data_IF_409419768447
#
_entry.id   IF_409419768447
#
_cell.length_a   1.000
_cell.length_b   1.000
_cell.length_c   1.000
_cell.angle_alpha   90.00
_cell.angle_beta   90.00
_cell.angle_gamma   90.00
#
_symmetry.space_group_name_H-M   'P 1'
#
loop_
_entity.id
_entity.type
_entity.pdbx_description
1 polymer ?
#
# COMPACT_ATOMS: atom_id res chain seq x y z
N UNK A 1 -34.78 3.07 42.41
CA UNK A 1 -33.57 3.61 41.08
C UNK A 1 -33.94 2.55 40.11
N UNK A 2 -34.18 2.06 39.08
CA UNK A 2 -34.08 0.84 37.65
C UNK A 2 -33.34 1.37 37.06
N UNK A 3 -32.43 0.70 36.93
CA UNK A 3 -31.47 0.89 35.33
C UNK A 3 -31.75 -0.24 34.31
N UNK A 4 -31.76 0.62 33.57
CA UNK A 4 -32.69 -0.48 31.78
C UNK A 4 -31.18 -0.50 31.28
N UNK A 5 -30.88 -0.92 30.29
CA UNK A 5 -29.80 -1.16 29.29
C UNK A 5 -29.72 -0.49 27.95
N UNK A 6 -28.32 0.46 28.38
CA UNK A 6 -28.00 1.27 27.10
C UNK A 6 -27.87 0.66 25.76
N UNK A 7 -28.67 0.87 24.86
CA UNK A 7 -28.13 1.15 23.38
C UNK A 7 -27.25 1.81 22.85
N UNK A 8 -26.42 1.55 22.08
CA UNK A 8 -24.85 2.66 21.73
C UNK A 8 -26.21 2.55 20.11
N UNK A 9 -25.78 4.14 20.16
CA UNK A 9 -26.02 4.69 19.25
C UNK A 9 -25.42 4.51 17.77
N UNK A 10 -25.73 4.13 16.53
CA UNK A 10 -24.95 4.22 15.94
C UNK A 10 -24.54 5.54 15.06
N UNK A 11 -23.53 5.69 14.86
CA UNK A 11 -22.43 6.64 13.78
C UNK A 11 -23.48 7.04 12.96
N UNK A 12 -23.85 7.82 12.45
CA UNK A 12 -24.82 8.01 11.18
C UNK A 12 -23.73 8.19 10.07
N UNK A 13 -23.95 6.94 9.34
CA UNK A 13 -22.72 6.98 7.96
C UNK A 13 -23.08 8.12 6.92
N UNK A 14 -21.95 9.14 6.62
CA UNK A 14 -21.87 10.40 5.45
C UNK A 14 -22.47 9.84 4.61
N UNK A 15 -23.93 10.68 4.22
CA UNK A 15 -24.75 10.41 3.22
C UNK A 15 -24.05 10.58 2.27
N UNK A 16 -24.99 9.41 1.22
CA UNK A 16 -23.92 9.27 -0.43
C UNK A 16 -24.72 10.73 -0.87
N UNK A 17 -23.23 11.34 -1.75
CA UNK A 17 -23.70 12.56 -2.17
C UNK A 17 -24.11 11.70 -3.68
N UNK A 18 -25.53 12.21 -3.64
CA UNK A 18 -26.16 12.02 -4.85
C UNK A 18 -25.76 13.23 -5.54
N UNK A 19 -24.93 12.82 -7.11
CA UNK A 19 -24.54 13.77 -8.00
C UNK A 19 -25.81 14.55 -8.71
N UNK A 20 -26.62 14.58 -8.59
CA UNK A 20 -27.46 15.67 -9.10
C UNK A 20 -27.16 16.95 -9.84
N UNK A 21 -26.65 16.91 -11.19
CA UNK A 21 -25.75 18.52 -11.99
C UNK A 21 -25.27 17.51 -13.60
N UNK A 22 -26.13 17.24 -14.49
CA UNK A 22 -26.68 17.63 -15.35
C UNK A 22 -25.16 16.57 -16.66
N UNK A 23 -25.64 15.31 -16.88
CA UNK A 23 -24.87 15.10 -18.40
C UNK A 23 -26.11 14.77 -19.26
N UNK A 24 -26.61 15.95 -20.27
CA UNK A 24 -27.05 15.71 -21.56
C UNK A 24 -26.87 14.61 -22.43
N UNK A 25 -27.83 13.74 -22.24
CA UNK A 25 -28.03 11.90 -22.73
C UNK A 25 -28.93 12.40 -23.77
N UNK A 26 -28.28 12.72 -25.28
CA UNK A 26 -29.61 12.36 -26.59
C UNK A 26 -29.50 10.81 -26.89
N UNK A 27 -30.26 10.40 -27.28
CA UNK A 27 -30.53 9.14 -27.98
C UNK A 27 -32.02 8.14 -27.51
N UNK A 28 -32.96 8.04 -28.15
CA UNK A 28 -33.85 7.19 -28.42
C UNK A 28 -34.56 5.78 -27.78
N UNK A 29 -35.89 5.95 -27.83
CA UNK A 29 -36.49 4.57 -26.87
C UNK A 29 -36.18 3.67 -28.01
N UNK A 30 -36.72 2.41 -27.36
CA UNK A 30 -36.81 1.18 -27.56
C UNK A 30 -37.41 0.26 -26.21
N UNK A 31 -39.03 0.53 -26.35
CA UNK A 31 -39.74 -0.70 -25.78
C UNK A 31 -39.12 -1.91 -25.56
N UNK A 32 -39.07 -2.89 -24.52
CA UNK A 32 -39.96 -4.01 -24.85
C UNK A 32 -40.45 -4.34 -23.49
N UNK A 33 -41.30 -5.04 -23.29
CA UNK A 33 -42.13 -5.89 -22.73
C UNK A 33 -42.55 -7.42 -22.21
N UNK A 34 -42.39 -7.90 -20.41
CA UNK A 34 -43.08 -9.40 -20.32
C UNK A 34 -42.57 -9.20 -18.80
N UNK A 35 -43.72 -9.77 -18.09
CA UNK A 35 -44.11 -10.23 -16.76
C UNK A 35 -43.17 -11.07 -16.76
N UNK A 36 -43.02 -12.07 -15.68
CA UNK A 36 -43.90 -13.18 -14.74
C UNK A 36 -42.94 -13.11 -13.74
N UNK A 37 -44.10 -14.05 -12.84
CA UNK A 37 -43.87 -14.27 -11.20
C UNK A 37 -43.84 -15.24 -10.40
N UNK A 38 -44.35 -15.76 -9.51
CA UNK A 38 -43.93 -16.62 -8.26
C UNK A 38 -42.83 -17.17 -7.72
N UNK A 39 -42.99 -16.61 -6.12
CA UNK A 39 -43.05 -17.40 -4.90
C UNK A 39 -42.21 -18.87 -4.60
N UNK A 40 -41.53 -18.45 -3.13
CA UNK A 40 -41.19 -19.49 -1.95
C UNK A 40 -41.41 -20.81 -2.09
N UNK A 41 -40.51 -21.42 -1.18
CA UNK A 41 -40.62 -22.13 -0.36
C UNK A 41 -39.59 -22.30 0.73
N UNK A 42 -39.45 -22.80 1.72
CA UNK A 42 -38.73 -23.65 3.25
C UNK A 42 -39.70 -24.24 4.23
N UNK A 43 -38.56 -25.75 4.83
CA UNK A 43 -38.98 -25.99 5.92
C UNK A 43 -37.43 -25.84 6.69
N UNK A 44 -37.16 -25.60 8.59
CA UNK A 44 -37.81 -26.36 9.32
C UNK A 44 -37.58 -27.63 9.27
N UNK A 45 -37.16 -28.51 10.22
CA UNK A 45 -36.52 -28.24 11.41
C UNK A 45 -36.14 -29.31 12.10
N UNK A 46 -34.93 -29.60 12.96
CA UNK A 46 -35.36 -30.26 14.40
C UNK A 46 -33.63 -30.32 15.25
N UNK A 47 -33.77 -30.66 16.68
CA UNK A 47 -33.47 -31.14 17.62
C UNK A 47 -33.36 -31.47 18.61
N UNK A 48 -32.20 -32.26 19.23
CA UNK A 48 -32.12 -33.50 20.44
C UNK A 48 -31.09 -32.90 21.31
N UNK A 49 -31.12 -33.56 22.37
CA UNK A 49 -30.69 -33.20 23.61
C UNK A 49 -30.44 -35.07 24.24
N UNK A 50 -29.15 -35.33 25.02
CA UNK A 50 -29.46 -35.34 26.16
C UNK A 50 -27.85 -35.17 26.72
N UNK A 51 -28.06 -35.08 28.51
CA UNK A 51 -26.71 -35.09 29.32
C UNK A 51 -26.23 -36.80 29.70
N UNK A 52 -25.42 -36.72 30.52
CA UNK A 52 -24.74 -37.44 31.53
C UNK A 52 -23.45 -37.55 32.00
N UNK A 53 -23.06 -37.54 33.39
CA UNK A 53 -22.47 -36.95 34.47
C UNK A 53 -21.92 -38.66 35.51
N UNK A 54 -21.40 -38.34 36.39
CA UNK A 54 -20.00 -38.69 36.92
C UNK A 54 -19.81 -39.80 37.33
N UNK A 55 -18.63 -40.29 37.83
CA UNK A 55 -18.05 -40.70 39.42
C UNK A 55 -16.86 -40.35 39.74
N UNK A 56 -16.60 -40.78 41.24
CA UNK A 56 -15.16 -40.43 42.06
C UNK A 56 -14.74 -41.91 42.62
N UNK A 57 -13.88 -42.04 42.81
CA UNK A 57 -13.27 -42.03 44.27
C UNK A 57 -11.71 -43.11 44.78
N UNK A 58 -11.46 -42.50 46.15
CA UNK A 58 -10.87 -43.53 46.87
C UNK A 58 -9.07 -43.38 47.08
N UNK A 59 -9.26 -43.15 48.08
CA UNK A 59 -7.87 -43.11 48.74
C UNK A 59 -6.83 -44.50 49.35
N UNK A 60 -5.84 -44.20 49.57
CA UNK A 60 -4.81 -43.81 50.84
C UNK A 60 -3.52 -44.08 51.10
N UNK A 61 -2.40 -43.73 51.74
CA UNK A 61 -1.93 -44.04 52.76
C UNK A 61 -0.21 -43.19 53.46
N UNK A 62 0.18 -42.78 54.18
CA UNK A 62 1.09 -42.56 55.15
C UNK A 62 1.82 -43.64 55.98
N UNK A 63 2.99 -43.03 55.87
CA UNK A 63 3.71 -43.30 57.53
C UNK A 63 5.23 -42.22 58.02
N UNK A 64 5.08 -41.90 58.91
CA UNK A 64 6.04 -41.15 60.01
C UNK A 64 7.36 -41.75 60.17
N UNK A 65 9.05 -41.38 60.49
CA UNK A 65 9.01 -40.41 61.12
C UNK A 65 10.53 -40.35 60.79
N UNK A 66 11.40 -38.81 61.56
CA UNK A 66 12.60 -39.01 62.47
C UNK A 66 13.45 -37.81 62.06
N UNK A 67 14.05 -36.95 62.96
CA UNK A 67 15.48 -36.40 62.87
C UNK A 67 15.92 -35.19 62.06
N UNK A 68 16.22 -34.46 63.37
CA UNK A 68 16.41 -32.76 63.00
C UNK A 68 18.07 -33.09 62.61
N UNK A 69 18.72 -32.01 61.03
CA UNK A 69 20.05 -31.76 60.77
C UNK A 69 19.84 -30.93 60.13
N UNK A 70 20.39 -29.13 60.12
CA UNK A 70 20.64 -28.24 59.87
C UNK A 70 21.72 -28.15 59.35
N UNK A 71 21.15 -28.26 57.46
CA UNK A 71 22.51 -28.23 56.61
C UNK A 71 21.88 -26.73 55.63
N UNK A 72 22.92 -25.72 55.33
CA UNK A 72 22.74 -24.49 54.85
C UNK A 72 21.92 -24.36 53.57
N UNK A 73 21.39 -23.37 54.06
CA UNK A 73 20.65 -22.91 52.11
C UNK A 73 22.11 -22.64 51.72
N UNK A 74 22.00 -22.89 50.30
CA UNK A 74 22.79 -22.74 49.44
C UNK A 74 22.86 -21.45 48.63
N UNK A 75 23.73 -20.67 48.59
CA UNK A 75 23.02 -19.28 47.79
C UNK A 75 22.91 -19.38 46.47
N UNK A 76 21.54 -18.77 46.39
CA UNK A 76 20.60 -18.41 45.10
C UNK A 76 21.55 -18.04 44.49
N UNK A 77 22.40 -18.73 43.44
CA UNK A 77 23.03 -18.40 42.27
C UNK A 77 22.26 -17.15 41.04
N UNK A 78 22.68 -16.14 41.14
CA UNK A 78 21.68 -15.48 40.39
C UNK A 78 21.98 -15.47 38.77
N UNK A 79 21.04 -16.74 38.28
CA UNK A 79 21.65 -17.21 37.11
C UNK A 79 20.88 -16.17 36.25
N UNK A 80 21.41 -15.07 35.26
CA UNK A 80 21.65 -14.28 34.54
C UNK A 80 21.20 -14.78 33.14
N UNK A 81 19.29 -14.91 33.23
CA UNK A 81 18.96 -15.22 31.73
C UNK A 81 19.28 -14.92 30.86
N UNK A 82 20.42 -15.90 30.09
CA UNK A 82 20.56 -15.42 28.47
C UNK A 82 19.93 -14.94 27.44
N UNK A 83 20.28 -13.49 27.46
CA UNK A 83 19.03 -12.80 26.13
C UNK A 83 19.19 -13.94 25.07
N UNK A 84 17.53 -14.09 24.98
CA UNK A 84 16.93 -14.89 23.54
C UNK A 84 17.75 -14.48 22.44
N UNK A 85 17.85 -15.07 21.62
CA UNK A 85 18.34 -15.09 20.15
C UNK A 85 17.71 -13.78 19.71
N UNK A 86 16.27 -13.49 20.01
CA UNK A 86 15.87 -12.46 19.48
C UNK A 86 16.26 -11.20 20.16
N UNK A 87 16.76 -11.19 21.03
CA UNK A 87 17.34 -9.97 22.10
C UNK A 87 18.27 -9.73 21.64
N UNK A 88 19.18 -11.01 21.51
CA UNK A 88 20.43 -10.68 20.91
C UNK A 88 20.72 -9.64 19.40
N UNK A 89 19.54 -10.24 18.36
CA UNK A 89 19.53 -9.86 17.04
C UNK A 89 19.01 -8.16 17.15
N UNK A 90 18.02 -8.04 18.35
CA UNK A 90 17.85 -6.33 18.47
C UNK A 90 19.31 -5.87 19.26
N UNK A 91 19.54 -6.29 20.28
CA UNK A 91 21.01 -5.63 20.30
C UNK A 91 22.06 -5.48 18.97
N UNK A 92 22.30 -6.37 18.49
CA UNK A 92 23.42 -6.68 17.15
C UNK A 92 22.40 -5.28 15.97
N UNK A 93 21.69 -5.21 15.89
CA UNK A 93 20.41 -4.28 15.04
C UNK A 93 20.79 -2.93 15.16
N UNK A 94 20.22 -2.60 16.71
CA UNK A 94 20.59 -0.93 17.36
C UNK A 94 22.47 -0.76 17.13
N UNK A 95 23.46 -1.55 17.55
CA UNK A 95 24.16 -1.28 17.54
C UNK A 95 24.68 -0.80 16.23
N UNK A 96 24.24 -1.75 15.28
CA UNK A 96 25.07 -1.85 13.82
C UNK A 96 24.19 -0.14 13.42
N UNK A 97 22.80 0.16 13.75
CA UNK A 97 22.37 1.62 13.18
C UNK A 97 23.02 2.58 14.12
N UNK A 98 23.89 2.44 15.21
CA UNK A 98 25.04 3.75 15.46
C UNK A 98 25.59 3.99 15.23
N UNK A 99 25.94 3.15 13.87
CA UNK A 99 27.71 3.40 13.19
C UNK A 99 26.81 3.45 11.83
N UNK A 100 26.06 3.58 11.35
CA UNK A 100 25.10 4.13 9.91
C UNK A 100 24.86 5.51 9.66
N UNK A 101 24.85 6.11 8.68
CA UNK A 101 24.64 7.26 8.29
C UNK A 101 23.73 7.14 7.95
N UNK A 102 22.66 8.26 8.08
CA UNK A 102 21.65 9.13 7.82
C UNK A 102 21.48 9.70 6.07
N UNK A 103 20.85 9.09 5.13
CA UNK A 103 20.60 9.81 3.87
C UNK A 103 19.75 11.02 4.28
N UNK A 104 19.21 12.20 2.59
CA UNK A 104 19.07 13.02 2.93
C UNK A 104 17.41 12.85 2.84
N UNK A 105 17.01 11.48 3.29
CA UNK A 105 15.55 11.08 2.90
C UNK A 105 14.93 10.09 4.88
N UNK A 106 16.62 9.96 5.41
CA UNK A 106 15.84 9.84 6.34
C UNK A 106 16.44 8.14 6.84
N UNK A 107 17.10 7.70 5.49
CA UNK A 107 17.35 6.22 5.72
C UNK A 107 18.85 6.09 6.26
N UNK A 108 18.85 4.84 6.67
CA UNK A 108 20.67 4.25 7.59
C UNK A 108 20.67 4.15 6.43
N UNK A 109 21.70 4.22 5.96
CA UNK A 109 22.77 3.65 4.73
C UNK A 109 24.23 3.06 5.33
N UNK A 110 24.55 1.89 5.29
CA UNK A 110 25.90 1.45 5.30
C UNK A 110 26.84 2.00 4.91
N UNK A 111 28.39 2.55 5.77
CA UNK A 111 29.58 3.11 5.23
C UNK A 111 30.20 2.53 4.60
N UNK A 112 30.06 0.93 4.09
CA UNK A 112 30.80 0.44 3.09
C UNK A 112 30.67 1.41 1.67
N UNK A 113 31.99 1.00 0.98
CA UNK A 113 32.92 2.05 -0.39
C UNK A 113 31.48 1.54 -1.44
N UNK A 114 31.13 0.69 -1.67
CA UNK A 114 30.21 0.00 -2.61
C UNK A 114 28.73 -0.20 -3.01
N UNK A 115 28.47 0.73 -2.31
CA UNK A 115 26.89 1.20 -2.49
C UNK A 115 27.15 2.39 -3.47
N UNK A 116 26.89 2.72 -4.57
CA UNK A 116 27.16 4.12 -5.37
C UNK A 116 26.06 5.06 -4.93
N UNK A 117 27.23 5.89 -4.71
CA UNK A 117 26.93 7.45 -4.33
C UNK A 117 25.69 7.71 -4.45
N UNK A 118 24.44 8.57 -4.33
CA UNK A 118 23.82 9.21 -4.80
C UNK A 118 24.72 10.61 -5.49
N UNK A 119 24.94 11.00 -5.98
CA UNK A 119 25.45 12.37 -6.34
C UNK A 119 24.36 13.49 -6.13
N UNK A 120 24.81 13.86 -4.88
CA UNK A 120 23.91 15.09 -4.33
C UNK A 120 24.12 16.24 -5.63
N UNK A 121 22.64 16.65 -5.03
CA UNK A 121 22.17 17.14 -6.39
C UNK A 121 23.12 19.21 -6.77
N UNK A 122 23.97 18.72 -5.14
CA UNK A 122 24.92 20.43 -5.38
C UNK A 122 25.80 20.21 -5.75
N UNK A 123 26.46 18.65 -6.07
CA UNK A 123 27.87 18.39 -6.52
C UNK A 123 28.39 18.37 -8.08
N UNK A 124 27.31 18.68 -9.04
CA UNK A 124 27.47 18.91 -10.42
C UNK A 124 27.87 20.18 -10.55
N UNK A 125 29.16 20.39 -10.17
CA UNK A 125 29.52 21.99 -10.95
C UNK A 125 31.27 21.62 -11.50
N UNK A 126 31.35 22.17 -12.78
CA UNK A 126 32.36 21.87 -13.81
C UNK A 126 32.90 20.72 -14.20
N UNK A 127 32.11 20.28 -15.46
CA UNK A 127 32.53 19.95 -16.92
C UNK A 127 31.37 20.11 -17.92
N UNK A 128 31.66 20.99 -18.66
CA UNK A 128 31.02 20.83 -19.92
C UNK A 128 29.90 20.19 -20.49
N UNK A 129 28.71 20.88 -20.78
CA UNK A 129 28.48 21.44 -22.12
C UNK A 129 26.66 21.84 -22.02
N UNK A 130 26.41 22.79 -22.47
CA UNK A 130 25.39 23.48 -22.85
C UNK A 130 23.87 22.00 -23.38
N UNK A 131 23.11 22.16 -21.58
CA UNK A 131 21.15 22.11 -21.91
C UNK A 131 20.95 22.69 -20.22
N UNK A 132 20.08 23.84 -20.29
CA UNK A 132 19.22 24.32 -19.46
C UNK A 132 19.51 23.64 -18.09
N UNK A 133 20.01 23.95 -16.51
CA UNK A 133 20.16 23.63 -15.71
C UNK A 133 18.99 24.76 -15.08
N UNK A 134 17.78 24.47 -15.21
CA UNK A 134 16.53 24.98 -14.72
C UNK A 134 16.76 25.25 -13.40
N UNK A 135 16.50 26.23 -12.45
CA UNK A 135 17.03 26.41 -10.89
C UNK A 135 16.17 25.85 -10.24
N UNK A 136 16.44 25.50 -9.17
CA UNK A 136 15.57 25.28 -7.91
C UNK A 136 14.53 25.63 -7.69
N UNK A 137 14.73 26.74 -7.13
CA UNK A 137 13.82 27.93 -7.33
C UNK A 137 12.72 28.32 -7.82
N UNK A 138 13.61 28.19 -9.54
CA UNK A 138 12.18 28.19 -10.59
C UNK A 138 11.07 27.17 -10.55
N UNK A 139 11.34 25.65 -9.96
CA UNK A 139 10.87 24.66 -9.75
C UNK A 139 9.82 25.45 -8.90
N UNK A 140 10.42 25.47 -7.47
CA UNK A 140 9.40 25.42 -6.25
C UNK A 140 9.03 27.02 -6.76
N UNK A 141 9.08 27.52 -6.93
CA UNK A 141 8.14 29.12 -7.28
C UNK A 141 7.01 28.73 -8.15
N UNK A 142 7.45 27.91 -9.38
CA UNK A 142 6.33 27.77 -10.32
C UNK A 142 5.11 26.81 -9.42
N UNK A 143 5.61 25.73 -8.40
CA UNK A 143 4.16 25.25 -7.40
C UNK A 143 4.13 26.17 -6.73
N UNK A 144 4.82 27.40 -5.84
CA UNK A 144 3.57 28.19 -5.53
C UNK A 144 3.14 29.44 -5.69
N UNK A 145 3.33 29.54 -7.27
CA UNK A 145 2.57 29.86 -8.38
C UNK A 145 0.93 29.27 -8.30
N UNK A 146 1.43 27.67 -8.62
CA UNK A 146 -0.08 26.85 -8.48
C UNK A 146 -0.68 26.93 -7.41
N UNK A 147 -0.18 26.76 -6.50
CA UNK A 147 -0.89 26.45 -4.76
C UNK A 147 -1.25 27.69 -4.15
N UNK A 148 -0.76 28.63 -4.18
CA UNK A 148 -1.44 30.02 -4.32
C UNK A 148 -2.75 30.50 -4.32
N UNK A 149 -3.38 29.38 -5.67
CA UNK A 149 -4.51 30.01 -6.39
C UNK A 149 -5.19 28.77 -7.02
N UNK A 150 -5.08 28.04 -5.96
CA UNK A 150 -5.38 26.39 -6.39
C UNK A 150 -6.46 26.11 -6.84
N UNK A 151 -7.88 26.15 -6.30
CA UNK A 151 -9.24 26.09 -6.91
C UNK A 151 -9.37 27.08 -8.00
N UNK A 152 -8.59 28.05 -8.53
CA UNK A 152 -9.11 28.86 -9.55
C UNK A 152 -7.97 28.38 -10.93
N UNK A 153 -6.78 27.65 -10.32
CA UNK A 153 -5.95 27.49 -11.37
C UNK A 153 -5.97 25.82 -11.60
N UNK A 154 -6.55 24.75 -11.20
CA UNK A 154 -6.75 22.86 -11.06
C UNK A 154 -7.04 22.70 -12.34
N UNK A 155 -8.25 23.28 -13.06
CA UNK A 155 -9.11 22.45 -14.03
C UNK A 155 -8.32 23.37 -14.90
N UNK A 156 -8.15 24.78 -15.44
CA UNK A 156 -7.09 25.51 -16.32
C UNK A 156 -5.63 25.23 -16.58
N UNK A 157 -4.95 24.72 -15.42
CA UNK A 157 -3.51 24.39 -15.79
C UNK A 157 -3.14 23.18 -15.23
N UNK A 158 -3.92 22.04 -15.77
CA UNK A 158 -4.08 20.43 -15.66
C UNK A 158 -2.87 20.07 -16.86
N UNK A 159 -2.40 20.82 -17.72
CA UNK A 159 -1.59 20.39 -18.48
C UNK A 159 -0.10 20.19 -18.05
N UNK A 160 -0.12 21.77 -17.26
CA UNK A 160 1.29 22.37 -16.80
C UNK A 160 1.65 21.50 -15.45
N UNK A 161 -0.28 21.30 -14.94
CA UNK A 161 0.60 20.10 -13.35
C UNK A 161 0.86 18.91 -14.31
N UNK A 162 0.30 17.96 -14.80
CA UNK A 162 0.85 17.19 -15.11
C UNK A 162 2.41 17.27 -15.70
N UNK A 163 3.25 18.21 -16.25
CA UNK A 163 4.42 18.59 -16.63
C UNK A 163 5.30 18.80 -15.31
N UNK A 164 5.06 19.61 -14.27
CA UNK A 164 5.80 20.12 -13.13
C UNK A 164 5.71 18.47 -12.48
N UNK A 165 4.44 18.17 -11.96
CA UNK A 165 4.39 16.34 -11.50
C UNK A 165 5.53 15.19 -11.83
N UNK A 166 5.74 15.41 -13.28
CA UNK A 166 6.66 14.47 -14.26
C UNK A 166 8.27 15.10 -13.49
N UNK A 167 8.08 15.97 -13.22
CA UNK A 167 9.89 17.17 -13.11
C UNK A 167 10.33 17.17 -11.58
N UNK A 168 9.54 15.84 -10.73
CA UNK A 168 9.62 16.62 -8.96
C UNK A 168 8.52 17.70 -8.69
N UNK A 169 7.85 17.05 -7.57
CA UNK A 169 7.61 18.10 -6.36
C UNK A 169 8.42 18.41 -5.46
N UNK A 170 8.56 19.43 -5.33
CA UNK A 170 10.15 19.92 -4.33
C UNK A 170 9.51 19.67 -2.77
N UNK A 171 10.87 19.04 -2.16
CA UNK A 171 10.39 18.46 -0.68
C UNK A 171 9.39 19.31 0.22
N UNK A 172 10.43 20.05 0.46
CA UNK A 172 9.99 21.39 1.09
C UNK A 172 7.74 22.18 0.65
N UNK A 173 7.17 21.76 -0.41
CA UNK A 173 6.11 21.16 -0.88
C UNK A 173 5.15 20.17 -0.70
N UNK A 174 6.12 19.09 -0.87
CA UNK A 174 5.06 17.96 -0.76
C UNK A 174 3.87 17.86 -0.08
N UNK A 175 3.96 18.46 1.25
CA UNK A 175 2.82 18.22 1.86
C UNK A 175 1.85 18.94 1.65
N UNK A 176 1.90 19.90 1.21
CA UNK A 176 0.67 20.98 0.97
C UNK A 176 0.48 20.54 -0.74
N UNK A 177 1.56 19.89 -1.64
CA UNK A 177 1.00 19.75 -2.94
C UNK A 177 0.25 18.33 -2.88
N UNK A 178 0.48 17.53 -2.17
CA UNK A 178 -0.25 16.23 -2.25
C UNK A 178 -1.51 16.42 -1.45
N UNK A 179 -1.74 17.17 -0.31
CA UNK A 179 -2.93 17.59 0.15
C UNK A 179 -4.31 18.37 -0.94
N UNK A 180 -3.62 19.11 -1.46
CA UNK A 180 -4.18 20.04 -2.62
C UNK A 180 -4.95 19.14 -3.65
N UNK A 181 -3.35 18.38 -4.39
CA UNK A 181 -3.71 17.19 -5.33
C UNK A 181 -4.92 16.27 -5.29
N UNK A 182 -4.80 15.49 -3.80
CA UNK A 182 -6.26 14.56 -3.71
C UNK A 182 -7.10 15.23 -3.06
N UNK A 183 -7.36 16.39 -2.72
CA UNK A 183 -7.86 17.26 -1.86
C UNK A 183 -8.63 16.79 -0.39
N UNK A 184 -7.61 16.20 0.39
CA UNK A 184 -7.78 15.75 1.82
C UNK A 184 -8.31 17.02 2.41
N UNK A 185 -7.28 18.10 2.38
CA UNK A 185 -7.85 19.45 2.70
C UNK A 185 -9.61 19.49 3.12
N UNK A 186 -10.27 19.10 1.59
CA UNK A 186 -11.71 19.19 1.62
C UNK A 186 -12.63 18.27 2.44
N UNK A 187 -11.79 17.07 3.18
CA UNK A 187 -12.03 16.16 3.82
C UNK A 187 -12.09 15.62 5.28
N UNK A 188 -11.11 16.93 5.76
CA UNK A 188 -10.31 17.47 7.08
C UNK A 188 -11.51 17.83 7.90
N UNK A 189 -12.13 16.93 8.85
CA UNK A 189 -13.41 17.25 10.02
C UNK A 189 -12.66 17.23 10.95
N UNK A 190 -12.60 18.44 12.35
CA UNK A 190 -11.81 18.62 13.34
C UNK A 190 -12.03 17.89 14.16
N UNK A 191 -11.43 17.14 14.93
CA UNK A 191 -12.04 16.66 16.19
C UNK A 191 -12.28 14.93 15.96
N UNK A 192 -12.25 14.87 14.44
CA UNK A 192 -12.96 13.13 14.03
C UNK A 192 -11.63 12.38 14.53
N UNK A 193 -10.20 12.82 13.74
CA UNK A 193 -9.03 11.95 14.15
C UNK A 193 -8.73 11.72 15.55
N UNK A 194 -9.37 12.47 16.66
CA UNK A 194 -8.83 12.26 18.18
C UNK A 194 -9.83 11.25 18.50
N UNK A 195 -11.02 11.55 18.22
CA UNK A 195 -12.08 10.71 18.77
C UNK A 195 -12.03 9.13 17.93
N UNK A 196 -11.75 9.19 16.60
CA UNK A 196 -11.81 7.51 16.38
C UNK A 196 -10.84 6.87 17.23
N UNK A 197 -9.08 7.96 17.35
CA UNK A 197 -8.35 7.18 18.77
C UNK A 197 -9.17 6.65 19.69
N UNK A 198 -9.70 7.22 20.38
CA UNK A 198 -10.19 7.68 21.68
C UNK A 198 -11.49 6.26 22.05
N UNK A 199 -11.92 6.30 21.09
CA UNK A 199 -13.66 5.48 20.91
C UNK A 199 -13.18 4.39 20.09
N UNK A 200 -12.18 4.01 19.36
CA UNK A 200 -12.35 3.35 18.42
C UNK A 200 -12.26 1.61 18.99
N UNK A 201 -12.80 0.73 18.31
CA UNK A 201 -12.33 -0.40 18.43
C UNK A 201 -12.47 -1.32 17.02
N UNK A 202 -11.26 -2.21 16.95
CA UNK A 202 -11.51 -2.79 16.08
C UNK A 202 -10.84 -4.29 16.04
N UNK A 203 -11.10 -5.31 15.75
CA UNK A 203 -10.38 -6.92 15.83
C UNK A 203 -8.67 -6.94 14.87
N UNK A 204 -8.72 -6.14 13.95
CA UNK A 204 -7.61 -5.68 12.89
C UNK A 204 -6.82 -4.99 13.87
N UNK A 205 -6.27 -4.59 14.69
CA UNK A 205 -5.67 -3.75 15.70
C UNK A 205 -4.43 -4.84 16.05
N UNK A 206 -4.85 -6.09 16.57
CA UNK A 206 -3.35 -7.11 16.23
C UNK A 206 -2.69 -7.06 15.23
N UNK A 207 -3.55 -7.27 13.79
CA UNK A 207 -2.78 -7.47 12.94
C UNK A 207 -2.20 -6.40 12.41
N UNK A 208 -2.30 -5.03 12.81
CA UNK A 208 -1.53 -3.70 12.55
C UNK A 208 -0.51 -3.67 13.27
N UNK A 209 -0.65 -4.11 14.85
CA UNK A 209 0.56 -4.10 15.11
C UNK A 209 2.25 -4.75 14.90
N UNK A 210 1.62 -5.93 14.38
CA UNK A 210 2.14 -6.62 13.94
C UNK A 210 2.94 -6.21 12.12
N UNK A 211 2.27 -5.59 11.61
CA UNK A 211 2.73 -4.94 10.76
C UNK A 211 3.37 -4.02 10.92
N UNK A 212 3.00 -2.65 11.80
CA UNK A 212 4.08 -1.80 11.97
C UNK A 212 5.54 -1.55 12.38
N UNK A 213 6.12 -2.87 12.88
CA UNK A 213 7.24 -3.37 12.38
C UNK A 213 8.45 -3.08 11.69
N UNK A 214 7.23 -4.22 10.51
CA UNK A 214 7.89 -3.98 8.89
C UNK A 214 7.54 -2.86 7.80
N UNK A 215 6.98 -1.96 8.38
CA UNK A 215 7.14 -0.18 7.58
C UNK A 215 8.10 0.49 7.80
N UNK A 216 9.14 0.43 6.94
CA UNK A 216 9.97 1.11 6.58
C UNK A 216 11.26 0.95 7.93
N UNK A 217 11.68 -0.37 8.43
CA UNK A 217 12.53 -0.72 9.25
C UNK A 217 13.78 0.14 9.29
N UNK A 218 14.41 0.34 8.14
CA UNK A 218 15.48 1.08 7.90
C UNK A 218 15.66 2.62 7.56
N UNK A 219 14.86 3.58 8.02
CA UNK A 219 14.03 4.89 8.10
C UNK A 219 14.08 5.63 9.67
N UNK A 220 14.94 6.37 10.36
CA UNK A 220 15.07 6.88 11.59
C UNK A 220 14.27 7.21 11.73
N UNK A 221 12.91 7.65 11.48
CA UNK A 221 11.86 7.84 12.54
C UNK A 221 10.94 6.62 13.06
N UNK A 222 11.11 5.47 12.05
CA UNK A 222 10.52 4.32 12.34
C UNK A 222 11.00 2.97 12.56
N UNK A 223 12.32 2.91 12.90
CA UNK A 223 13.61 2.41 13.45
C UNK A 223 13.37 2.09 14.78
N UNK A 224 12.81 2.79 15.62
CA UNK A 224 12.92 2.43 16.97
C UNK A 224 11.29 1.38 17.20
N UNK A 225 11.75 0.92 17.86
CA UNK A 225 10.53 -0.27 18.38
C UNK A 225 9.87 0.15 19.55
N UNK A 226 9.32 0.68 19.20
CA UNK A 226 7.75 1.31 20.08
C UNK A 226 7.93 3.00 20.18
N UNK A 227 8.65 3.55 19.48
CA UNK A 227 9.76 4.94 19.13
C UNK A 227 7.97 5.59 18.31
N UNK A 228 8.25 7.03 18.50
CA UNK A 228 7.12 8.25 18.05
C UNK A 228 6.75 7.63 16.93
N UNK A 229 7.67 7.43 16.09
CA UNK A 229 6.88 7.55 14.74
C UNK A 229 6.50 6.26 14.47
N UNK A 230 6.70 5.04 14.86
CA UNK A 230 6.17 3.52 15.12
C UNK A 230 4.44 4.11 15.79
N UNK A 231 4.41 4.70 17.11
CA UNK A 231 3.06 5.43 17.39
C UNK A 231 2.28 5.91 16.71
N UNK A 232 2.67 6.74 15.93
CA UNK A 232 1.92 7.80 14.79
C UNK A 232 1.77 6.95 13.75
N UNK A 233 2.18 5.74 13.25
CA UNK A 233 1.57 5.22 12.15
C UNK A 233 0.96 4.12 12.63
N UNK A 234 1.08 3.22 13.74
CA UNK A 234 -0.35 3.01 14.58
C UNK A 234 -1.54 3.52 14.64
N UNK A 235 -1.72 5.15 15.13
CA UNK A 235 -2.66 5.97 15.49
C UNK A 235 -3.21 6.43 14.39
N UNK A 236 -2.42 6.35 12.94
CA UNK A 236 -3.20 6.42 11.76
C UNK A 236 -3.57 5.10 11.24
N UNK A 237 -2.99 3.97 11.18
CA UNK A 237 -3.74 2.92 10.85
C UNK A 237 -5.01 2.11 11.33
N UNK A 238 -4.49 2.46 12.59
CA UNK A 238 -6.20 2.64 13.64
C UNK A 238 -7.19 3.30 13.89
N UNK A 239 -7.11 4.59 13.17
CA UNK A 239 -7.94 5.52 13.09
C UNK A 239 -8.49 4.77 11.66
N UNK A 240 -7.71 4.68 10.42
CA UNK A 240 -8.40 4.69 9.56
C UNK A 240 -9.14 2.73 9.25
N UNK A 241 -9.13 1.98 9.94
CA UNK A 241 -9.56 1.33 10.38
C UNK A 241 -10.86 1.21 11.36
N UNK A 242 -11.19 2.09 11.90
CA UNK A 242 -12.17 2.59 12.69
C UNK A 242 -12.91 3.70 11.46
N UNK A 243 -12.54 4.13 11.20
CA UNK A 243 -13.43 5.42 10.45
C UNK A 243 -13.76 4.53 8.83
N UNK A 244 -13.43 3.45 8.41
CA UNK A 244 -14.06 2.51 7.41
C UNK A 244 -13.75 1.43 7.56
N UNK A 245 -14.74 0.40 8.55
CA UNK A 245 -14.85 -0.91 8.69
C UNK A 245 -14.94 -1.57 7.80
N UNK A 246 -15.70 -1.22 6.57
CA UNK A 246 -15.45 -2.10 5.14
C UNK A 246 -14.51 -2.57 4.41
N UNK A 247 -14.22 -1.90 4.68
CA UNK A 247 -12.36 -1.70 3.74
C UNK A 247 -11.85 -2.57 5.43
N UNK A 248 -11.56 -1.93 6.53
CA UNK A 248 -10.43 -2.19 7.65
C UNK A 248 -9.32 -1.93 7.32
N UNK A 249 -8.57 -2.60 7.89
CA UNK A 249 -6.98 -2.48 7.39
C UNK A 249 -6.76 -3.80 6.94
N UNK A 250 -5.43 -3.07 5.88
CA UNK A 250 -5.56 -4.02 4.04
C UNK A 250 -3.81 -3.83 4.53
N UNK A 251 -3.13 -5.05 4.21
CA UNK A 251 -1.32 -5.14 3.92
C UNK A 251 -1.20 -4.15 3.00
N UNK A 252 -0.06 -3.21 3.11
CA UNK A 252 0.38 -2.34 2.27
C UNK A 252 -0.27 -1.32 2.98
N UNK A 253 -1.10 -1.05 3.67
CA UNK A 253 -1.99 0.38 3.79
C UNK A 253 -0.50 0.85 4.89
N UNK A 254 0.10 0.19 5.89
CA UNK A 254 1.10 0.62 6.54
C UNK A 254 2.61 1.33 5.62
N UNK A 255 2.92 0.97 4.30
CA UNK A 255 3.64 1.47 3.48
C UNK A 255 3.08 3.06 2.70
N UNK A 256 1.87 2.92 2.51
CA UNK A 256 1.53 4.68 2.27
C UNK A 256 1.52 5.59 3.76
N UNK A 257 0.93 4.91 5.42
CA UNK A 257 0.57 5.81 6.00
C UNK A 257 2.01 6.23 6.10
N UNK A 258 3.25 5.54 6.63
CA UNK A 258 4.36 5.88 6.52
C UNK A 258 5.58 6.59 5.69
N UNK A 259 4.74 6.88 4.61
CA UNK A 259 4.85 7.61 3.81
C UNK A 259 4.67 8.92 3.41
N UNK A 260 3.70 8.98 4.28
CA UNK A 260 2.87 10.03 3.93
C UNK A 260 3.49 10.80 5.93
N UNK A 261 3.48 9.98 6.83
CA UNK A 261 3.74 10.38 8.02
C UNK A 261 5.81 11.15 7.74
N UNK A 262 6.18 10.86 6.75
CA UNK A 262 7.49 11.40 6.58
C UNK A 262 7.79 12.83 5.75
N UNK A 263 6.59 13.32 5.61
CA UNK A 263 5.90 14.58 5.07
C UNK A 263 5.31 15.59 5.94
N UNK A 264 4.16 14.92 6.81
CA UNK A 264 3.48 15.81 7.66
C UNK A 264 2.70 15.05 8.53
N UNK A 265 2.12 15.70 9.59
CA UNK A 265 1.37 14.94 10.89
C UNK A 265 1.25 14.10 10.68
N UNK A 266 0.32 13.13 11.32
CA UNK A 266 -0.27 12.04 11.77
C UNK A 266 -1.31 12.57 11.13
N UNK A 267 -2.56 13.50 11.64
CA UNK A 267 -3.79 13.71 11.17
C UNK A 267 -3.43 13.92 9.65
N UNK A 268 -3.08 15.32 9.08
CA UNK A 268 -2.89 15.06 7.85
C UNK A 268 -2.64 14.18 7.44
N UNK A 269 -1.85 13.29 7.66
CA UNK A 269 -1.13 12.12 7.34
C UNK A 269 -2.30 10.55 6.92
N UNK A 270 -3.59 11.40 7.76
CA UNK A 270 -4.62 10.32 8.20
C UNK A 270 -5.95 10.52 7.07
N UNK A 271 -6.22 11.84 7.17
CA UNK A 271 -6.66 12.58 6.29
C UNK A 271 -6.34 11.83 4.23
N UNK A 272 -5.21 12.22 3.97
CA UNK A 272 -4.65 11.93 2.91
C UNK A 272 -4.28 10.65 2.42
N UNK A 273 -4.51 9.75 3.85
CA UNK A 273 -4.80 8.33 3.62
C UNK A 273 -5.88 8.16 2.81
N UNK A 274 -6.87 8.55 3.71
CA UNK A 274 -8.41 8.68 3.48
C UNK A 274 -9.02 9.22 2.08
N UNK A 275 -8.28 10.20 1.69
CA UNK A 275 -8.82 10.75 0.27
C UNK A 275 -8.08 9.48 -0.72
N UNK A 276 -6.78 9.68 -0.20
CA UNK A 276 -5.89 8.91 -1.90
C UNK A 276 -7.18 7.36 -1.81
N UNK A 277 -7.47 6.28 -0.63
CA UNK A 277 -7.98 5.69 -0.85
C UNK A 277 -9.20 5.42 -1.70
N UNK A 278 -10.05 6.38 -1.10
CA UNK A 278 -10.89 6.71 -2.09
C UNK A 278 -11.02 7.29 -3.33
N UNK A 279 -10.15 8.12 -3.62
CA UNK A 279 -10.38 8.94 -4.73
C UNK A 279 -9.26 8.44 -6.03
N UNK A 280 -8.09 7.86 -5.09
CA UNK A 280 -7.17 7.32 -5.96
C UNK A 280 -7.32 5.13 -6.20
N UNK A 281 -7.22 4.95 -5.51
CA UNK A 281 -7.00 3.51 -4.89
C UNK A 281 -8.49 3.17 -4.96
N UNK A 282 -9.54 3.42 -5.56
CA UNK A 282 -10.91 2.92 -5.33
C UNK A 282 -10.95 1.44 -5.01
N UNK A 283 -11.06 0.84 -4.33
CA UNK A 283 -11.60 -0.33 -4.41
C UNK A 283 -9.97 -1.87 -4.28
N UNK A 284 -8.76 -0.53 -3.94
CA UNK A 284 -7.73 -1.78 -4.49
C UNK A 284 -7.83 -2.41 -2.79
N UNK A 285 -8.36 -1.58 -1.65
CA UNK A 285 -7.94 -2.64 -0.05
C UNK A 285 -9.13 -3.60 0.26
N UNK A 286 -9.98 -3.85 -0.41
CA UNK A 286 -10.98 -4.24 -0.32
C UNK A 286 -10.48 -5.77 0.01
N UNK A 287 -11.05 -6.59 0.76
CA UNK A 287 -10.85 -7.94 1.18
C UNK A 287 -10.57 -8.70 -0.03
N UNK A 288 -11.10 -9.04 -0.89
CA UNK A 288 -11.03 -9.83 -2.07
C UNK A 288 -10.27 -9.04 -3.56
N UNK A 289 -9.40 -7.96 -3.02
CA UNK A 289 -9.50 -7.58 -4.16
C UNK A 289 -9.09 -7.18 -5.15
N UNK A 290 -10.49 -6.63 -5.25
CA UNK A 290 -11.33 -6.71 -6.33
C UNK A 290 -10.86 -5.79 -7.43
N UNK A 291 -10.34 -4.76 -7.05
CA UNK A 291 -10.13 -3.91 -8.12
C UNK A 291 -8.29 -3.90 -8.71
N UNK A 292 -7.54 -4.56 -7.63
CA UNK A 292 -6.14 -4.93 -8.12
C UNK A 292 -6.39 -6.11 -9.09
N UNK A 293 -7.33 -7.30 -8.64
CA UNK A 293 -7.57 -8.28 -9.73
C UNK A 293 -7.81 -7.74 -11.29
N UNK A 294 -8.86 -6.80 -10.94
CA UNK A 294 -9.06 -6.57 -12.33
C UNK A 294 -8.03 -6.08 -13.50
N UNK A 295 -6.76 -4.83 -12.55
CA UNK A 295 -6.16 -3.91 -13.14
C UNK A 295 -4.81 -5.27 -12.85
N UNK A 296 -4.49 -5.90 -12.45
CA UNK A 296 -3.88 -7.34 -13.06
C UNK A 296 -4.20 -7.89 -14.14
N UNK A 297 -5.79 -8.34 -14.74
CA UNK A 297 -6.26 -8.66 -16.26
C UNK A 297 -5.92 -7.52 -17.38
N UNK A 298 -6.40 -6.38 -16.64
CA UNK A 298 -5.46 -5.10 -17.59
C UNK A 298 -4.07 -4.68 -18.24
N UNK A 299 -3.20 -4.83 -16.94
CA UNK A 299 -2.06 -4.96 -16.74
C UNK A 299 -1.13 -6.21 -18.08
N UNK A 300 -1.73 -6.97 -17.63
CA UNK A 300 -1.35 -8.54 -18.99
C UNK A 300 -1.37 -8.05 -20.36
N UNK A 301 -3.37 -7.48 -20.66
CA UNK A 301 -3.56 -6.87 -21.80
C UNK A 301 -2.30 -6.05 -22.14
N UNK A 302 -2.50 -4.61 -21.98
CA UNK A 302 -1.44 -3.84 -21.90
C UNK A 302 0.27 -4.36 -22.15
N UNK A 303 0.45 -5.73 -21.41
CA UNK A 303 1.78 -6.29 -21.42
C UNK A 303 2.00 -6.77 -22.89
N UNK A 304 0.88 -7.54 -23.48
CA UNK A 304 0.74 -8.54 -24.47
C UNK A 304 0.72 -7.18 -25.81
N UNK A 305 -0.01 -6.12 -25.60
CA UNK A 305 0.42 -4.89 -26.68
C UNK A 305 1.70 -4.28 -26.44
N UNK A 306 2.57 -4.01 -25.85
CA UNK A 306 3.65 -3.26 -25.26
C UNK A 306 4.59 -4.14 -25.76
N UNK A 307 4.63 -5.67 -25.16
CA UNK A 307 6.02 -6.57 -24.89
C UNK A 307 5.44 -7.80 -25.31
N UNK A 308 4.69 -7.86 -26.57
CA UNK A 308 4.46 -9.62 -27.20
C UNK A 308 5.21 -10.67 -26.68
N UNK A 309 6.76 -10.56 -27.16
CA UNK A 309 7.59 -11.49 -26.48
C UNK A 309 7.77 -11.95 -25.15
N UNK A 310 7.52 -10.58 -24.36
CA UNK A 310 7.76 -10.83 -22.81
C UNK A 310 6.57 -11.28 -22.26
N UNK A 311 5.47 -11.03 -23.13
CA UNK A 311 4.23 -11.43 -21.88
C UNK A 311 3.71 -12.99 -22.46
N UNK A 312 4.30 -13.73 -23.61
CA UNK A 312 4.26 -14.98 -23.97
C UNK A 312 5.80 -15.71 -23.27
N UNK A 313 6.64 -15.46 -22.75
CA UNK A 313 7.34 -16.13 -21.79
C UNK A 313 7.08 -15.90 -20.55
N UNK A 314 6.41 -14.99 -19.71
CA UNK A 314 5.71 -15.02 -18.78
C UNK A 314 4.32 -15.62 -18.18
N UNK A 315 3.75 -16.20 -19.69
CA UNK A 315 2.01 -16.92 -20.00
C UNK A 315 2.67 -18.06 -20.00
N UNK A 316 4.25 -18.66 -20.85
CA UNK A 316 4.79 -19.74 -20.91
C UNK A 316 5.32 -20.34 -19.32
N UNK A 317 6.03 -19.46 -18.75
CA UNK A 317 5.96 -19.81 -16.90
C UNK A 317 4.82 -19.33 -15.80
N UNK A 318 3.39 -19.38 -16.29
CA UNK A 318 2.67 -19.38 -15.55
C UNK A 318 2.92 -18.37 -14.76
N UNK A 319 3.46 -16.89 -15.09
CA UNK A 319 3.30 -15.59 -13.45
C UNK A 319 2.72 -14.58 -13.87
N UNK A 320 1.09 -14.73 -13.85
CA UNK A 320 0.40 -13.80 -14.13
C UNK A 320 0.84 -12.47 -13.23
N UNK A 321 0.04 -11.25 -13.95
CA UNK A 321 1.00 -9.83 -13.09
C UNK A 321 0.53 -9.83 -11.74
N UNK A 322 -0.49 -10.31 -11.35
CA UNK A 322 -0.75 -10.39 -9.88
C UNK A 322 0.19 -10.49 -8.80
N UNK A 323 1.27 -11.61 -9.23
CA UNK A 323 2.69 -11.83 -8.23
C UNK A 323 3.70 -10.92 -8.03
N UNK A 324 3.57 -10.11 -8.62
CA UNK A 324 4.45 -8.83 -8.65
C UNK A 324 3.46 -7.51 -8.55
N UNK A 325 2.66 -7.33 -9.30
CA UNK A 325 1.88 -5.91 -9.04
C UNK A 325 1.38 -5.96 -7.76
N UNK A 326 0.50 -7.05 -7.39
CA UNK A 326 0.11 -6.53 -6.01
C UNK A 326 0.99 -5.71 -5.04
N UNK A 327 2.39 -6.23 -4.87
CA UNK A 327 3.42 -5.26 -3.76
C UNK A 327 3.67 -3.89 -4.96
N UNK A 328 3.67 -4.12 -6.08
CA UNK A 328 4.04 -2.55 -6.56
C UNK A 328 2.61 -1.62 -6.63
N UNK A 329 1.78 -2.08 -6.81
CA UNK A 329 0.69 -1.23 -7.02
C UNK A 329 0.14 -0.83 -5.35
N UNK A 330 -0.21 -2.43 -4.41
CA UNK A 330 -0.53 -1.86 -3.20
C UNK A 330 0.43 -1.00 -2.21
N UNK A 331 1.82 -1.23 -2.19
CA UNK A 331 2.39 -0.07 -1.67
C UNK A 331 2.99 1.14 -2.63
N UNK A 332 2.61 0.94 -3.62
CA UNK A 332 2.82 2.11 -4.38
C UNK A 332 4.42 2.58 -5.01
N UNK A 333 4.90 1.30 -5.48
CA UNK A 333 5.83 1.71 -5.39
C UNK A 333 7.48 1.52 -4.19
N UNK A 334 6.67 1.84 -3.23
CA UNK A 334 7.84 2.31 -2.00
C UNK A 334 8.60 1.04 -1.45
N UNK A 335 8.50 0.19 -1.61
CA UNK A 335 9.24 -1.26 -1.11
C UNK A 335 9.99 -1.79 -2.40
N UNK A 336 10.00 -1.14 -3.53
CA UNK A 336 10.63 -1.82 -4.93
C UNK A 336 11.37 -0.51 -5.86
N UNK A 337 11.41 0.67 -5.68
CA UNK A 337 12.11 1.19 -6.64
C UNK A 337 13.06 2.26 -5.42
N UNK A 338 14.15 3.16 -5.91
CA UNK A 338 14.75 3.83 -5.27
C UNK A 338 14.09 4.97 -4.83
N UNK A 339 14.35 5.66 -3.26
CA UNK A 339 13.41 6.19 -2.89
C UNK A 339 12.99 7.60 -3.78
N UNK A 340 14.25 8.45 -4.94
CA UNK A 340 13.84 9.21 -5.65
C UNK A 340 12.75 9.11 -6.63
N UNK A 341 13.03 8.02 -6.77
CA UNK A 341 11.83 7.43 -7.65
C UNK A 341 10.44 7.36 -7.64
N UNK A 342 10.40 6.46 -5.92
CA UNK A 342 8.95 6.37 -4.84
C UNK A 342 8.21 7.75 -5.00
N UNK A 343 9.29 8.83 -4.68
CA UNK A 343 8.62 10.22 -4.71
C UNK A 343 8.11 11.05 -5.82
N UNK A 344 8.78 10.18 -7.29
CA UNK A 344 8.58 10.49 -8.33
C UNK A 344 7.01 9.95 -8.93
N UNK A 345 6.95 8.60 -8.53
CA UNK A 345 5.69 8.07 -8.73
C UNK A 345 4.50 8.60 -7.89
N UNK A 346 4.34 9.26 -6.52
CA UNK A 346 3.78 9.15 -6.03
C UNK A 346 3.13 11.09 -6.65
N UNK A 347 4.40 11.67 -6.70
CA UNK A 347 3.98 13.09 -7.45
C UNK A 347 2.98 12.62 -9.03
N UNK A 348 3.22 11.74 -9.56
CA UNK A 348 2.70 11.74 -11.11
C UNK A 348 1.26 11.06 -10.29
N UNK A 349 1.35 9.77 -9.86
CA UNK A 349 -0.21 9.50 -9.14
C UNK A 349 -1.07 10.41 -8.57
N UNK A 350 -1.28 11.69 -8.33
CA UNK A 350 -1.97 12.89 -8.00
C UNK A 350 -1.96 13.62 -8.77
N UNK A 351 -1.13 14.11 -9.65
CA UNK A 351 -1.17 14.50 -10.67
C UNK A 351 -2.45 13.99 -11.91
N UNK A 352 -1.80 12.84 -11.95
CA UNK A 352 -2.76 11.84 -13.36
C UNK A 352 -3.95 11.34 -13.00
N UNK A 353 -4.20 10.93 -11.79
CA UNK A 353 -4.80 9.50 -10.73
C UNK A 353 -3.85 8.01 -11.19
N UNK A 354 -4.73 6.95 -11.43
CA UNK A 354 -3.90 5.53 -11.22
C UNK A 354 -2.77 5.09 -12.55
N UNK A 355 -3.22 5.88 -13.87
CA UNK A 355 -2.32 5.34 -14.76
C UNK A 355 -1.06 5.27 -15.07
N UNK A 356 0.09 6.56 -14.31
CA UNK A 356 1.55 6.37 -13.87
C UNK A 356 1.63 5.40 -13.51
N UNK A 357 1.24 4.04 -12.46
CA UNK A 357 1.17 2.88 -12.18
C UNK A 357 1.18 1.84 -13.28
N UNK A 358 0.90 1.91 -14.15
CA UNK A 358 0.75 0.87 -15.27
C UNK A 358 1.76 1.48 -16.42
N UNK A 359 1.88 2.32 -16.11
CA UNK A 359 2.85 2.63 -17.33
C UNK A 359 4.35 2.80 -16.42
N UNK A 360 4.62 2.86 -15.42
CA UNK A 360 5.97 2.76 -14.38
C UNK A 360 5.92 1.39 -14.27
N UNK A 361 5.39 0.06 -14.29
CA UNK A 361 5.08 -1.21 -14.17
C UNK A 361 5.39 -1.98 -15.41
N UNK A 362 4.97 -1.58 -16.56
CA UNK A 362 5.29 -1.43 -18.02
C UNK A 362 6.75 -1.29 -18.55
N UNK A 363 7.04 -0.23 -17.56
CA UNK A 363 8.29 0.53 -18.02
C UNK A 363 9.63 -0.19 -17.25
N UNK A 364 9.15 -0.72 -16.18
CA UNK A 364 10.44 -1.92 -15.24
C UNK A 364 10.04 -3.14 -16.08
N UNK A 365 9.52 -3.76 -16.27
CA UNK A 365 9.38 -4.68 -17.45
C UNK A 365 9.48 -4.55 -19.00
N UNK A 366 9.88 -3.40 -19.53
CA UNK A 366 11.01 -3.12 -20.42
C UNK A 366 12.26 -2.74 -20.38
N UNK A 367 12.57 -2.20 -18.91
CA UNK A 367 13.89 -2.08 -19.15
C UNK A 367 14.71 -3.30 -18.31
N UNK A 368 14.17 -4.49 -17.44
CA UNK A 368 14.83 -5.52 -17.35
C UNK A 368 14.32 -6.91 -18.42
N UNK A 369 13.82 -6.45 -19.81
CA UNK A 369 13.06 -7.19 -20.72
C UNK A 369 14.50 -8.46 -20.94
N UNK A 370 15.74 -7.97 -21.29
CA UNK A 370 16.05 -8.82 -21.55
C UNK A 370 17.27 -9.89 -20.59
N UNK A 371 17.01 -9.26 -19.21
CA UNK A 371 17.38 -10.02 -18.49
C UNK A 371 16.12 -11.60 -18.15
N UNK A 372 15.30 -10.60 -18.16
CA UNK A 372 13.84 -11.56 -18.22
C UNK A 372 13.64 -12.72 -19.16
N UNK A 373 14.03 -12.27 -20.11
CA UNK A 373 14.12 -13.08 -21.40
C UNK A 373 15.32 -13.90 -21.44
N UNK A 374 16.50 -13.49 -21.19
CA UNK A 374 17.92 -14.29 -21.52
C UNK A 374 18.52 -15.39 -19.96
N UNK A 375 17.75 -14.89 -19.04
CA UNK A 375 18.76 -15.06 -17.78
C UNK A 375 17.47 -15.56 -16.89
N UNK A 376 16.03 -15.39 -16.65
CA UNK A 376 15.64 -16.09 -16.25
C UNK A 376 14.12 -17.11 -16.89
N UNK A 377 14.67 -18.24 -16.86
CA UNK A 377 14.07 -19.18 -17.79
C UNK A 377 12.97 -19.82 -17.01
N UNK A 378 12.86 -19.85 -15.54
CA UNK A 378 11.88 -20.37 -15.00
C UNK A 378 10.78 -19.69 -14.16
N UNK A 379 10.00 -19.63 -13.34
CA UNK A 379 9.23 -18.90 -12.86
C UNK A 379 9.42 -18.42 -11.56
N UNK A 380 10.38 -19.08 -10.61
CA UNK A 380 11.23 -18.85 -9.59
C UNK A 380 11.85 -17.82 -10.06
N UNK A 381 13.00 -17.85 -11.05
CA UNK A 381 14.08 -16.85 -11.40
C UNK A 381 13.71 -14.99 -11.88
N UNK A 382 12.18 -15.95 -12.16
CA UNK A 382 11.20 -14.18 -12.64
C UNK A 382 10.85 -13.25 -11.55
N UNK A 383 10.23 -14.17 -10.33
CA UNK A 383 9.82 -13.97 -9.33
C UNK A 383 10.63 -13.18 -8.68
N UNK A 384 12.19 -13.79 -8.29
CA UNK A 384 13.09 -13.11 -7.72
C UNK A 384 13.71 -11.89 -8.35
N UNK A 385 13.49 -12.09 -9.54
CA UNK A 385 13.65 -10.94 -9.71
C UNK A 385 12.70 -9.49 -9.91
N UNK A 386 11.76 -9.61 -10.47
CA UNK A 386 10.91 -8.88 -9.84
C UNK A 386 9.82 -8.40 -8.91
N UNK A 387 10.49 -8.87 -8.04
CA UNK A 387 10.00 -8.90 -6.27
C UNK A 387 11.20 -7.85 -5.72
N UNK A 388 12.76 -8.48 -6.42
CA UNK A 388 13.87 -7.95 -5.55
C UNK A 388 15.04 -7.34 -7.16
N UNK A 389 13.98 -5.73 -7.83
CA UNK A 389 15.03 -5.18 -8.72
C UNK A 389 15.81 -5.05 -9.00
N UNK A 390 17.11 -4.95 -9.72
CA UNK A 390 18.01 -4.09 -9.56
C UNK A 390 17.64 -2.37 -9.39
N UNK A 391 18.36 -2.18 -8.55
CA UNK A 391 18.00 -0.61 -8.67
C UNK A 391 18.57 0.62 -9.27
N UNK A 392 19.98 0.07 -9.92
CA UNK A 392 20.71 0.63 -10.82
C UNK A 392 20.30 1.24 -12.03
N UNK A 393 18.98 0.49 -12.42
CA UNK A 393 18.50 1.02 -13.96
C UNK A 393 16.84 1.57 -13.47
N UNK A 394 16.43 1.82 -12.16
CA UNK A 394 15.44 2.40 -11.90
C UNK A 394 15.79 3.42 -11.81
N UNK A 395 16.63 4.37 -11.44
CA UNK A 395 16.52 5.93 -11.36
C UNK A 395 15.57 6.49 -11.79
N UNK A 396 15.26 7.81 -11.26
CA UNK A 396 13.79 8.66 -11.24
C UNK A 396 13.84 8.84 -12.53
N UNK A 397 14.61 9.71 -13.25
CA UNK A 397 14.35 10.34 -14.89
C UNK A 397 14.91 9.15 -16.02
N UNK A 398 15.44 8.42 -15.55
CA UNK A 398 15.44 7.04 -16.82
C UNK A 398 14.16 6.26 -16.30
N UNK A 399 13.45 6.17 -15.08
CA UNK A 399 12.39 5.26 -15.54
C UNK A 399 10.85 6.16 -16.12
N UNK A 400 11.21 7.13 -15.09
CA UNK A 400 10.19 8.08 -15.66
C UNK A 400 10.10 8.66 -17.50
N UNK A 401 11.04 8.39 -17.69
CA UNK A 401 11.31 8.85 -19.38
C UNK A 401 10.74 7.47 -19.69
N UNK A 402 10.98 6.56 -19.39
CA UNK A 402 10.66 4.83 -19.74
C UNK A 402 9.08 4.68 -19.77
N UNK A 403 8.32 5.42 -18.89
CA UNK A 403 7.07 5.15 -18.75
C UNK A 403 6.71 6.48 -19.38
N UNK A 404 6.80 7.04 -20.06
CA UNK A 404 6.89 8.34 -20.73
C UNK A 404 6.31 7.36 -22.57
N UNK A 405 7.58 6.94 -22.68
CA UNK A 405 7.70 5.94 -23.94
C UNK A 405 6.60 5.03 -24.19
N UNK A 406 5.55 4.79 -22.68
CA UNK A 406 4.60 3.80 -23.04
C UNK A 406 3.48 4.75 -23.44
N UNK A 407 2.84 4.29 -24.28
CA UNK A 407 1.77 4.76 -24.92
C UNK A 407 0.65 4.21 -24.53
N UNK A 408 0.06 5.04 -23.29
CA UNK A 408 -1.65 4.55 -22.51
C UNK A 408 -2.08 5.67 -22.27
N UNK A 409 -3.61 5.90 -22.68
CA UNK A 409 -4.29 6.71 -22.21
C UNK A 409 -4.90 6.05 -21.27
N UNK A 410 -5.92 7.18 -20.70
CA UNK A 410 -6.94 6.80 -19.70
C UNK A 410 -7.73 5.75 -20.45
N UNK A 411 -8.22 6.21 -21.01
CA UNK A 411 -9.32 5.61 -21.57
C UNK A 411 -8.82 4.26 -22.07
N UNK A 412 -7.67 4.23 -22.56
CA UNK A 412 -7.68 2.44 -22.78
C UNK A 412 -7.72 1.43 -21.42
N UNK A 413 -7.25 2.09 -20.57
CA UNK A 413 -7.19 1.69 -19.11
C UNK A 413 -9.10 1.42 -18.56
N UNK A 414 -9.81 2.14 -18.72
CA UNK A 414 -11.35 2.37 -18.71
C UNK A 414 -11.86 1.52 -19.44
N UNK A 415 -11.65 1.61 -20.79
CA UNK A 415 -12.38 0.54 -21.61
C UNK A 415 -12.21 -1.29 -21.55
N UNK A 416 -10.44 -1.42 -20.90
CA UNK A 416 -10.24 -2.66 -20.84
C UNK A 416 -11.17 -3.08 -19.28
N UNK A 417 -10.67 -2.11 -18.56
CA UNK A 417 -11.40 -2.17 -17.00
C UNK A 417 -13.14 -3.01 -17.06
N UNK A 418 -13.61 -2.09 -17.99
CA UNK A 418 -15.54 -2.49 -18.49
C UNK A 418 -15.40 -3.98 -19.52
N UNK A 419 -14.30 -3.91 -20.08
CA UNK A 419 -14.53 -5.45 -20.78
C UNK A 419 -14.36 -6.08 -20.00
N UNK A 420 -13.17 -6.16 -19.12
CA UNK A 420 -12.89 -7.44 -18.25
C UNK A 420 -14.00 -7.09 -16.78
N UNK A 421 -14.74 -6.94 -16.76
CA UNK A 421 -15.94 -7.14 -15.80
C UNK A 421 -16.82 -7.87 -15.98
N UNK A 422 -17.01 -7.58 -17.89
CA UNK A 422 -17.87 -8.62 -18.31
C UNK A 422 -17.56 -9.79 -18.46
N UNK A 423 -16.37 -10.38 -18.37
CA UNK A 423 -15.68 -11.65 -18.43
C UNK A 423 -15.78 -12.29 -17.23
N UNK A 424 -16.30 -12.24 -16.32
CA UNK A 424 -15.79 -12.52 -14.93
C UNK A 424 -14.42 -12.64 -14.30
N UNK A 425 -14.46 -11.70 -13.57
CA UNK A 425 -13.32 -11.91 -12.83
C UNK A 425 -12.22 -12.51 -11.83
N UNK A 426 -11.32 -13.07 -12.58
CA UNK A 426 -10.79 -14.39 -12.48
C UNK A 426 -9.77 -14.13 -11.16
N UNK A 427 -9.76 -15.33 -10.34
CA UNK A 427 -9.23 -15.15 -9.34
C UNK A 427 -8.04 -15.23 -9.19
N UNK A 428 -7.15 -15.76 -10.07
CA UNK A 428 -5.96 -15.27 -10.60
C UNK A 428 -5.18 -13.51 -11.22
N UNK A 429 -6.75 -13.18 -11.36
CA UNK A 429 -6.41 -11.86 -12.28
C UNK A 429 -5.77 -11.63 -13.77
N UNK A 430 -5.96 -12.63 -14.35
CA UNK A 430 -5.26 -13.24 -15.55
C UNK A 430 -6.24 -13.67 -16.40
N UNK A 431 -6.43 -12.56 -17.94
CA UNK A 431 -7.45 -13.16 -19.08
C UNK A 431 -6.81 -14.43 -19.68
N UNK A 432 -5.39 -14.71 -19.50
CA UNK A 432 -4.43 -15.51 -20.69
C UNK A 432 -4.68 -17.37 -20.04
N UNK A 433 -5.35 -17.28 -18.63
CA UNK A 433 -5.92 -18.70 -17.90
C UNK A 433 -7.24 -18.70 -18.99
N UNK A 434 -7.86 -17.70 -18.40
CA UNK A 434 -9.43 -17.94 -19.15
C UNK A 434 -9.55 -18.60 -20.45
N UNK A 435 -8.47 -17.92 -21.63
CA UNK A 435 -8.32 -18.70 -22.81
C UNK A 435 -7.98 -20.22 -22.94
N UNK A 436 -6.96 -20.73 -21.89
CA UNK A 436 -6.96 -21.67 -21.71
C UNK A 436 -7.98 -22.78 -21.53
N UNK A 437 -8.73 -22.25 -20.50
CA UNK A 437 -9.97 -23.27 -20.00
C UNK A 437 -10.81 -23.17 -21.05
N UNK A 438 -11.34 -22.35 -22.29
CA UNK A 438 -12.18 -21.99 -23.04
C UNK A 438 -11.62 -22.14 -24.08
N UNK A 439 -10.71 -23.18 -24.57
CA UNK A 439 -10.41 -24.48 -25.86
C UNK A 439 -9.89 -25.55 -24.86
N UNK A 440 -11.32 -26.50 -25.93
CA UNK A 440 -11.33 -27.78 -25.98
C UNK A 440 -9.82 -28.39 -26.59
N UNK A 441 -9.38 -29.01 -25.97
CA UNK A 441 -8.35 -29.94 -26.72
C UNK A 441 -8.94 -31.12 -27.77
#
# INVERSE_FOLDING_TARGET
>A
MSTGPFRPELIPLPRSLSSDGGENGMHDEASDTSDDDLSSVAPSADAHSDRGTPMDDASSRVPTEVGAQLHAIPPVVNSAQEPSAMSLLRQETVVRRQKMAVDEYGFYRDPSPTNHSHPSSAAIGMAQSGKQKVSVGSKEQQWLDLLSHWDKQFAKKRSKIKKLGRSGIPESLRAKAWTALAGSDKLKEPGIYERLLAEGNSPLFEVIERDISRCFPEHSMFAEEGGEGQTNLRNVLRAYAVYNPEIGYCQGMGMLAGMMLMHMPPEESFWLLVSTLEKHLKNFFTPVLLQLRMDAAVFEVLLHKTSKRLAVHLDKQEVPPLMYITQWFLTLYTTTLPWDTVLRVWDMLYCEGVKPLFRIGLAILRVNRDTLLKQCPTNAEILSLLLHLPRDKLEADHLVEASLRVKIRRADIDHLRKRISLMEIPERGTVSLLRKQRSPH
#
